data_IF_489147770223
#
_entry.id   IF_489147770223
#
_cell.length_a   1.000
_cell.length_b   1.000
_cell.length_c   1.000
_cell.angle_alpha   90.00
_cell.angle_beta   90.00
_cell.angle_gamma   90.00
#
_symmetry.space_group_name_H-M   'P 1'
#
loop_
_entity.id
_entity.type
_entity.pdbx_description
1 polymer ?
#
# COMPACT_ATOMS: atom_id res chain seq x y z
N UNK A 1 12.54 -27.74 -13.77
CA UNK A 1 12.43 -26.20 -14.04
C UNK A 1 11.22 -25.53 -12.65
N UNK A 2 12.19 -24.50 -12.22
CA UNK A 2 10.71 -23.84 -11.05
C UNK A 2 9.95 -22.83 -11.63
N UNK A 3 8.47 -22.99 -11.21
CA UNK A 3 7.53 -22.53 -12.06
C UNK A 3 7.40 -21.31 -11.75
N UNK A 4 7.37 -20.29 -11.99
CA UNK A 4 7.35 -19.12 -11.28
C UNK A 4 5.81 -18.97 -10.90
N UNK A 5 5.63 -18.23 -9.73
CA UNK A 5 4.57 -17.62 -9.37
C UNK A 5 3.79 -16.90 -10.01
N UNK A 6 2.11 -16.99 -10.15
CA UNK A 6 1.18 -16.21 -10.97
C UNK A 6 1.75 -14.80 -11.12
N UNK A 7 1.65 -14.27 -9.83
CA UNK A 7 2.11 -13.40 -9.20
C UNK A 7 3.53 -12.27 -10.11
N UNK A 8 4.90 -12.94 -10.42
CA UNK A 8 5.81 -13.09 -10.71
C UNK A 8 5.62 -12.85 -12.03
N UNK A 9 4.72 -13.93 -12.77
CA UNK A 9 4.32 -13.94 -14.25
C UNK A 9 3.83 -12.84 -14.70
N UNK A 10 2.99 -12.23 -13.76
CA UNK A 10 2.20 -10.99 -14.08
C UNK A 10 3.28 -9.63 -14.15
N UNK A 11 3.84 -9.57 -12.93
CA UNK A 11 5.07 -8.56 -12.85
C UNK A 11 6.17 -8.82 -14.24
N UNK A 12 6.33 -9.44 -14.55
CA UNK A 12 7.35 -9.47 -15.66
C UNK A 12 6.73 -9.35 -17.12
N UNK A 13 5.42 -9.75 -17.60
CA UNK A 13 4.47 -9.02 -18.35
C UNK A 13 4.43 -7.82 -18.41
N UNK A 14 4.30 -7.39 -17.52
CA UNK A 14 3.45 -5.72 -17.30
C UNK A 14 4.53 -4.57 -17.05
N UNK A 15 6.08 -5.42 -17.10
CA UNK A 15 7.55 -4.59 -16.89
C UNK A 15 7.89 -5.01 -17.88
N UNK A 16 7.72 -6.00 -19.25
CA UNK A 16 8.69 -6.29 -20.35
C UNK A 16 7.65 -5.48 -21.12
N UNK A 17 6.48 -5.13 -21.00
CA UNK A 17 5.62 -4.34 -22.10
C UNK A 17 6.45 -2.98 -21.81
N UNK A 18 6.51 -2.60 -20.58
CA UNK A 18 6.90 -1.29 -20.25
C UNK A 18 8.27 -0.84 -20.74
N UNK A 19 9.44 -1.66 -20.76
CA UNK A 19 10.73 -1.77 -21.28
C UNK A 19 11.06 -1.18 -22.99
N UNK A 20 10.02 -1.00 -23.65
CA UNK A 20 10.27 -0.64 -25.10
C UNK A 20 9.82 0.96 -25.36
N UNK A 21 9.80 1.66 -24.08
CA UNK A 21 9.35 3.22 -24.55
C UNK A 21 10.12 3.75 -23.25
N UNK A 22 11.08 4.52 -23.78
CA UNK A 22 11.94 5.73 -22.79
C UNK A 22 11.81 5.72 -21.36
N UNK A 23 12.98 6.83 -21.15
CA UNK A 23 13.34 7.62 -20.35
C UNK A 23 13.25 8.32 -18.75
N UNK A 24 14.59 8.63 -18.39
CA UNK A 24 14.65 9.14 -16.64
C UNK A 24 13.39 8.58 -15.76
N UNK A 25 12.15 9.67 -16.64
CA UNK A 25 11.10 9.62 -15.77
C UNK A 25 10.43 8.41 -14.63
N UNK A 26 10.50 7.74 -15.36
CA UNK A 26 10.03 6.36 -15.24
C UNK A 26 10.56 5.61 -13.74
N UNK A 27 11.99 6.00 -13.65
CA UNK A 27 12.77 5.20 -12.20
C UNK A 27 12.02 5.62 -10.92
N UNK A 28 12.02 6.98 -10.99
CA UNK A 28 10.57 7.26 -9.63
C UNK A 28 9.20 6.22 -9.53
N UNK A 29 9.05 6.50 -10.55
CA UNK A 29 7.29 5.83 -10.77
C UNK A 29 7.78 4.12 -10.70
N UNK A 30 8.98 3.47 -11.18
CA UNK A 30 9.01 2.38 -11.26
C UNK A 30 9.50 1.89 -10.16
N UNK A 31 10.48 2.53 -9.14
CA UNK A 31 10.36 2.32 -7.77
C UNK A 31 9.27 2.55 -7.14
N UNK A 32 8.44 3.29 -7.14
CA UNK A 32 7.36 3.58 -6.21
C UNK A 32 6.40 2.31 -6.18
N UNK A 33 6.31 1.76 -7.57
CA UNK A 33 5.47 0.17 -7.76
C UNK A 33 6.26 -0.98 -6.90
N UNK A 34 7.67 -0.65 -7.24
CA UNK A 34 8.95 -1.91 -6.44
C UNK A 34 8.42 -1.85 -4.69
N UNK A 35 7.95 -0.58 -4.48
CA UNK A 35 7.86 -0.25 -3.13
C UNK A 35 6.19 -0.54 -2.60
N UNK A 36 5.41 -0.30 -3.27
CA UNK A 36 3.76 -1.09 -3.14
C UNK A 36 4.08 -2.63 -3.16
N UNK A 37 4.53 -3.46 -3.69
CA UNK A 37 4.60 -4.64 -4.19
C UNK A 37 5.21 -5.50 -2.99
N UNK A 38 6.47 -4.84 -2.46
CA UNK A 38 7.19 -5.44 -1.29
C UNK A 38 5.82 -5.03 -0.40
N UNK A 39 5.42 -3.74 0.11
CA UNK A 39 4.19 -3.83 1.13
C UNK A 39 3.16 -4.83 1.29
N UNK A 40 2.63 -4.84 -0.23
CA UNK A 40 1.80 -5.65 -0.64
C UNK A 40 2.14 -7.11 0.39
N UNK A 41 3.16 -8.05 -0.37
CA UNK A 41 3.90 -9.21 0.26
C UNK A 41 4.04 -9.32 0.99
N UNK A 42 4.72 -7.75 2.12
CA UNK A 42 4.95 -7.97 3.53
C UNK A 42 3.38 -8.34 4.47
N UNK A 43 2.33 -7.59 3.97
CA UNK A 43 1.45 -7.63 4.46
C UNK A 43 0.27 -8.76 4.37
N UNK A 44 0.15 -9.86 3.07
CA UNK A 44 0.12 -10.78 2.97
C UNK A 44 0.54 -11.77 3.53
N UNK A 45 2.07 -11.92 4.11
CA UNK A 45 2.48 -12.61 4.97
C UNK A 45 1.66 -12.65 6.33
N UNK A 46 1.83 -11.41 6.85
CA UNK A 46 0.92 -11.63 8.41
C UNK A 46 -0.06 -11.47 8.16
N UNK A 47 -0.81 -11.40 6.95
CA UNK A 47 -2.56 -11.44 6.88
C UNK A 47 -2.58 -13.13 6.75
N UNK A 48 -1.75 -13.70 6.21
CA UNK A 48 -1.66 -15.40 6.03
C UNK A 48 -1.67 -16.08 7.44
N UNK A 49 -0.98 -15.73 8.51
CA UNK A 49 -0.81 -15.96 10.21
C UNK A 49 -1.57 -15.52 10.67
N UNK A 50 -2.68 -14.52 10.43
CA UNK A 50 -3.27 -14.09 11.71
C UNK A 50 -4.68 -15.25 11.89
N UNK A 51 -5.15 -15.50 11.18
CA UNK A 51 -6.00 -16.63 11.29
C UNK A 51 -5.78 -17.11 12.73
N UNK A 52 -4.92 -18.20 12.30
CA UNK A 52 -4.38 -19.21 13.48
C UNK A 52 -4.41 -18.10 14.43
N UNK A 53 -3.49 -17.37 14.02
CA UNK A 53 -3.44 -16.58 16.13
C UNK A 53 -4.46 -15.93 16.61
N UNK A 54 -5.48 -15.66 15.48
CA UNK A 54 -7.08 -15.06 15.73
C UNK A 54 -8.04 -16.50 16.72
N UNK A 55 -7.97 -17.95 15.81
CA UNK A 55 -8.43 -18.70 16.54
C UNK A 55 -7.46 -19.22 17.91
N UNK A 56 -6.35 -19.15 18.65
CA UNK A 56 -5.46 -19.65 19.79
C UNK A 56 -5.89 -18.22 20.49
N UNK A 57 -6.37 -17.17 20.55
CA UNK A 57 -6.29 -16.31 21.23
C UNK A 57 -7.74 -15.90 22.06
N UNK A 58 -8.08 -14.94 22.85
CA UNK A 58 -9.31 -14.82 23.51
C UNK A 58 -9.01 -13.23 23.93
N UNK A 59 -10.18 -12.66 24.63
CA UNK A 59 -10.14 -11.86 25.03
C UNK A 59 -10.06 -10.27 23.84
N UNK A 60 -9.41 -9.17 24.98
CA UNK A 60 -8.97 -8.10 23.80
C UNK A 60 -7.77 -8.54 22.72
N UNK A 61 -7.01 -9.37 23.42
CA UNK A 61 -5.63 -9.81 22.42
C UNK A 61 -6.56 -10.40 21.42
N UNK A 62 -7.54 -11.02 21.13
CA UNK A 62 -8.10 -11.78 20.15
C UNK A 62 -8.67 -10.61 19.36
N UNK A 63 -9.41 -9.45 19.62
CA UNK A 63 -10.05 -8.48 18.65
C UNK A 63 -8.81 -7.68 18.39
N UNK A 64 -7.75 -7.44 19.31
CA UNK A 64 -6.51 -6.77 18.31
C UNK A 64 -6.10 -7.28 17.32
N UNK A 65 -6.06 -8.97 17.04
CA UNK A 65 -5.69 -9.33 16.03
C UNK A 65 -6.47 -9.56 15.15
N UNK A 66 -7.95 -9.40 15.05
CA UNK A 66 -9.24 -9.64 14.15
C UNK A 66 -9.14 -8.20 13.78
N UNK A 67 -8.73 -6.90 14.41
CA UNK A 67 -8.73 -5.62 13.98
C UNK A 67 -7.06 -5.34 12.86
N UNK A 68 -6.23 -6.09 13.64
CA UNK A 68 -4.86 -6.41 12.68
C UNK A 68 -5.24 -6.41 11.72
N UNK A 69 -5.85 -7.73 11.73
CA UNK A 69 -6.77 -8.54 9.96
C UNK A 69 -7.43 -7.71 9.04
N UNK A 70 -8.25 -7.16 10.06
CA UNK A 70 -8.93 -6.08 8.89
C UNK A 70 -8.01 -4.73 8.49
N UNK A 71 -7.14 -4.40 9.44
CA UNK A 71 -6.30 -3.05 8.50
C UNK A 71 -5.97 -3.25 7.82
N UNK A 72 -5.03 -4.27 7.58
CA UNK A 72 -4.07 -5.51 6.58
C UNK A 72 -5.07 -5.30 5.46
N UNK A 73 -6.31 -5.79 5.35
CA UNK A 73 -7.23 -6.62 4.33
C UNK A 73 -7.78 -4.89 3.69
N UNK A 74 -7.57 -3.68 4.24
CA UNK A 74 -7.98 -2.12 4.19
C UNK A 74 -6.83 -1.69 3.41
N UNK A 75 -5.69 -1.87 4.07
CA UNK A 75 -4.22 -1.71 3.09
C UNK A 75 -3.95 -2.61 2.11
N UNK A 76 -4.26 -3.64 2.10
CA UNK A 76 -3.89 -4.64 0.44
C UNK A 76 -5.29 -4.07 -0.82
N UNK A 77 -6.30 -3.44 -0.09
CA UNK A 77 -7.35 -3.28 -1.26
C UNK A 77 -6.52 -1.45 -1.80
N UNK A 78 -6.57 -1.35 -0.43
CA UNK A 78 -5.77 0.19 -0.79
C UNK A 78 -4.12 0.44 -2.22
N UNK A 79 -3.76 -0.94 -1.80
CA UNK A 79 -2.35 -0.76 -2.44
C UNK A 79 -2.99 -1.30 -4.19
N UNK A 80 -3.98 -2.48 -4.39
CA UNK A 80 -4.62 -2.47 -5.57
C UNK A 80 -5.40 -1.17 -6.06
N UNK A 81 -5.71 -0.46 -5.64
CA UNK A 81 -6.44 0.38 -6.02
C UNK A 81 -5.34 1.35 -6.54
N UNK A 82 -4.88 1.70 -6.09
CA UNK A 82 -3.52 2.67 -6.53
C UNK A 82 -2.95 2.37 -7.98
N UNK A 83 -2.20 0.74 -7.20
CA UNK A 83 -1.79 0.23 -8.71
C UNK A 83 -2.89 0.34 -9.87
N UNK A 84 -3.83 -0.03 -10.06
CA UNK A 84 -4.75 0.45 -10.89
C UNK A 84 -4.79 1.55 -11.42
N UNK A 85 -4.99 2.72 -10.97
CA UNK A 85 -5.46 4.44 -10.79
C UNK A 85 -3.85 4.87 -11.88
N UNK A 86 -3.00 4.61 -11.00
CA UNK A 86 -1.55 4.52 -11.48
C UNK A 86 -1.34 3.99 -12.75
N UNK A 87 -1.63 2.98 -12.86
CA UNK A 87 -1.44 2.48 -14.84
C UNK A 87 -2.24 3.34 -15.56
N UNK A 88 -3.33 3.46 -15.08
CA UNK A 88 -4.23 4.30 -15.95
C UNK A 88 -4.02 5.67 -16.38
N UNK A 89 -3.03 6.40 -14.95
CA UNK A 89 -2.21 7.53 -15.54
C UNK A 89 -0.98 7.63 -16.51
N UNK A 90 -0.30 6.60 -16.01
CA UNK A 90 0.95 6.54 -16.83
C UNK A 90 0.17 5.43 -18.58
N UNK A 91 -0.64 5.54 -18.53
CA UNK A 91 -1.08 4.70 -20.22
C UNK A 91 -1.86 5.88 -20.76
N UNK A 92 -2.24 6.55 -20.31
CA UNK A 92 -2.58 7.97 -20.86
C UNK A 92 -1.82 9.32 -20.87
N UNK A 93 -0.14 8.74 -21.56
CA UNK A 93 1.00 9.88 -21.57
C UNK A 93 0.32 11.52 -22.32
N UNK A 94 -1.06 11.37 -22.52
CA UNK A 94 -1.52 12.95 -23.26
C UNK A 94 -2.10 13.69 -22.17
N UNK A 95 -1.04 14.39 -21.01
CA UNK A 95 -1.35 15.38 -20.21
C UNK A 95 -2.81 15.93 -19.93
N UNK A 96 -3.58 15.33 -20.23
CA UNK A 96 -5.05 15.67 -19.76
C UNK A 96 -6.25 15.08 -19.40
N UNK A 97 -5.88 14.23 -18.56
CA UNK A 97 -6.62 13.65 -17.41
C UNK A 97 -6.53 14.41 -15.93
N UNK A 98 -6.73 15.61 -15.92
CA UNK A 98 -6.63 16.18 -14.70
C UNK A 98 -7.44 15.71 -14.09
N UNK A 99 -9.16 15.22 -14.56
CA UNK A 99 -9.76 14.37 -13.36
C UNK A 99 -9.36 13.30 -12.68
N UNK A 100 -8.68 12.52 -13.52
CA UNK A 100 -7.88 11.03 -13.04
C UNK A 100 -7.16 11.55 -11.79
N UNK A 101 -6.10 12.09 -12.33
CA UNK A 101 -4.85 12.79 -11.47
C UNK A 101 -5.59 13.26 -9.69
N UNK A 102 -6.70 14.07 -10.17
CA UNK A 102 -7.46 14.89 -9.35
C UNK A 102 -8.15 13.79 -8.04
N UNK A 103 -8.64 12.74 -8.53
CA UNK A 103 -9.72 11.30 -7.95
C UNK A 103 -8.50 10.50 -7.37
N UNK A 104 -7.62 10.62 -7.83
CA UNK A 104 -6.31 9.78 -7.50
C UNK A 104 -5.63 10.29 -6.19
N UNK A 105 -5.42 11.72 -6.36
CA UNK A 105 -5.11 12.53 -5.02
C UNK A 105 -6.14 12.85 -3.74
N UNK A 106 -7.06 12.69 -4.09
CA UNK A 106 -8.42 13.00 -3.29
C UNK A 106 -8.07 11.62 -2.53
N UNK A 107 -7.90 10.21 -3.25
CA UNK A 107 -8.21 8.94 -2.34
C UNK A 107 -6.75 8.96 -1.53
N UNK A 108 -5.55 9.22 -2.30
CA UNK A 108 -4.28 9.27 -1.21
C UNK A 108 -4.43 9.92 -0.25
N UNK A 109 -5.29 10.94 -0.43
CA UNK A 109 -5.17 12.22 0.38
C UNK A 109 -6.01 11.32 2.20
N UNK A 110 -7.17 11.07 1.73
CA UNK A 110 -7.91 10.15 2.02
C UNK A 110 -7.19 8.99 3.03
N UNK A 111 -6.16 8.06 1.88
CA UNK A 111 -5.92 6.75 2.68
C UNK A 111 -4.61 7.42 3.51
N UNK A 112 -4.07 8.05 3.03
CA UNK A 112 -2.61 9.19 4.00
C UNK A 112 -3.02 9.15 5.35
N UNK A 113 -4.62 9.92 5.67
CA UNK A 113 -5.20 10.58 6.75
C UNK A 113 -5.63 9.10 7.58
N UNK A 114 -5.84 8.20 6.88
CA UNK A 114 -6.66 7.22 7.45
C UNK A 114 -5.69 6.04 8.30
N UNK A 115 -4.20 6.28 7.56
CA UNK A 115 -3.27 5.50 7.99
C UNK A 115 -2.38 6.63 9.70
N UNK A 116 -2.87 7.71 9.45
CA UNK A 116 -2.53 8.71 10.65
C UNK A 116 -3.22 7.80 11.59
N UNK A 117 -4.84 7.87 11.48
CA UNK A 117 -5.45 7.28 12.35
C UNK A 117 -5.03 6.01 12.91
N UNK A 118 -5.22 5.37 11.97
CA UNK A 118 -4.34 3.31 12.06
C UNK A 118 -3.18 3.47 12.57
N UNK A 119 -2.28 4.50 12.97
CA UNK A 119 -1.21 4.35 13.56
C UNK A 119 -1.35 5.12 14.94
N UNK A 120 -2.17 5.48 15.22
CA UNK A 120 -2.50 6.46 16.51
C UNK A 120 -3.13 5.05 17.11
N UNK A 121 -4.00 4.57 16.61
CA UNK A 121 -5.14 3.33 17.58
C UNK A 121 -3.89 1.71 17.73
N UNK A 122 -2.97 1.61 16.73
CA UNK A 122 -2.12 0.63 17.10
C UNK A 122 -1.00 0.88 18.25
N UNK A 123 -0.31 2.10 18.43
CA UNK A 123 0.00 2.63 19.29
C UNK A 123 -0.28 2.84 21.11
N UNK A 124 -2.17 3.25 20.81
CA UNK A 124 -2.20 3.14 21.79
C UNK A 124 -2.90 1.56 21.98
N UNK A 125 -2.61 0.68 21.18
CA UNK A 125 -2.64 -0.84 21.59
C UNK A 125 -1.46 -1.22 22.28
N UNK A 126 -0.50 -0.98 21.56
CA UNK A 126 0.79 -1.70 21.56
C UNK A 126 1.07 -1.28 23.01
N UNK A 127 0.25 0.00 23.79
CA UNK A 127 0.72 -0.07 25.36
C UNK A 127 -0.40 -0.58 26.25
N UNK A 128 -1.38 -1.32 25.60
CA UNK A 128 -1.98 -2.16 26.86
C UNK A 128 -1.80 -3.64 26.35
N UNK A 129 -1.36 -4.00 25.34
CA UNK A 129 -0.71 -5.81 24.98
C UNK A 129 0.03 -6.08 25.74
N UNK A 130 0.24 -7.26 26.65
CA UNK A 130 1.33 -7.47 27.03
C UNK A 130 1.91 -9.25 26.80
N UNK A 131 1.39 -9.40 25.61
CA UNK A 131 1.44 -10.70 24.89
C UNK A 131 2.58 -10.57 23.72
N UNK A 132 3.39 -11.03 23.86
CA UNK A 132 4.87 -11.07 22.90
C UNK A 132 4.38 -11.48 21.60
N UNK A 133 3.58 -11.78 21.10
CA UNK A 133 3.37 -12.83 20.17
C UNK A 133 2.03 -11.52 19.42
N UNK A 134 1.59 -11.01 20.13
CA UNK A 134 0.15 -10.12 19.60
C UNK A 134 0.89 -8.53 19.58
N UNK A 135 2.19 -8.36 20.11
CA UNK A 135 2.78 -7.07 20.37
C UNK A 135 3.49 -7.15 18.96
N UNK A 136 4.50 -8.21 18.48
CA UNK A 136 4.87 -8.34 17.27
C UNK A 136 4.09 -8.19 16.25
N UNK A 137 2.63 -8.62 16.09
CA UNK A 137 1.89 -8.32 14.98
C UNK A 137 1.30 -6.93 15.27
N UNK A 138 1.32 -6.10 16.47
CA UNK A 138 0.57 -4.81 16.09
C UNK A 138 1.68 -3.84 15.59
N UNK A 139 3.25 -4.41 16.24
CA UNK A 139 4.46 -3.72 15.33
C UNK A 139 4.67 -4.06 14.23
N UNK A 140 4.38 -5.01 13.26
CA UNK A 140 4.86 -5.34 11.79
C UNK A 140 3.17 -4.51 11.25
N UNK A 141 1.95 -4.64 11.78
CA UNK A 141 0.77 -3.77 11.30
C UNK A 141 1.24 -2.28 11.28
N UNK A 142 1.88 -1.75 12.18
CA UNK A 142 2.07 -0.61 12.42
C UNK A 142 2.96 0.07 11.46
N UNK A 143 4.40 -0.62 11.25
CA UNK A 143 5.28 -0.57 10.19
C UNK A 143 4.41 -0.58 8.96
N UNK A 144 3.20 -1.68 8.60
CA UNK A 144 2.96 -1.48 7.37
C UNK A 144 1.95 -0.07 6.76
N UNK A 145 2.01 0.20 8.25
CA UNK A 145 0.75 1.65 7.77
C UNK A 145 1.68 2.57 8.14
N UNK A 146 2.80 2.75 8.59
CA UNK A 146 3.63 3.84 8.27
C UNK A 146 4.33 3.87 6.61
N UNK A 147 4.54 2.22 6.32
CA UNK A 147 5.10 2.72 4.85
C UNK A 147 4.45 2.75 3.64
N UNK A 148 2.99 2.68 4.29
CA UNK A 148 1.85 3.57 3.33
C UNK A 148 1.66 4.77 3.46
N UNK A 149 1.64 5.16 4.60
CA UNK A 149 1.49 6.42 5.03
C UNK A 149 2.71 7.34 4.33
N UNK A 150 3.80 6.94 3.92
CA UNK A 150 5.21 7.24 3.54
C UNK A 150 4.91 7.58 1.63
N UNK A 151 4.31 6.30 1.14
CA UNK A 151 4.39 6.46 -0.06
C UNK A 151 3.28 6.99 -0.08
N UNK A 152 2.18 7.31 -0.08
CA UNK A 152 1.26 8.11 0.19
C UNK A 152 1.27 9.59 0.31
N UNK A 153 2.00 9.85 0.61
CA UNK A 153 2.22 11.28 1.06
C UNK A 153 3.34 11.39 -0.18
N UNK A 154 4.59 10.50 -0.46
CA UNK A 154 5.04 10.95 -1.67
C UNK A 154 4.31 11.14 -2.81
N UNK A 155 3.21 10.15 -3.30
CA UNK A 155 2.18 10.55 -4.02
C UNK A 155 1.58 11.42 -4.33
N UNK A 156 0.94 12.00 -3.38
CA UNK A 156 0.09 13.26 -3.73
C UNK A 156 0.79 14.27 -3.92
N UNK A 157 2.47 14.58 -3.14
CA UNK A 157 3.08 15.67 -3.45
C UNK A 157 3.68 15.40 -5.10
N UNK A 158 3.80 14.80 -5.66
CA UNK A 158 3.94 14.63 -7.33
C UNK A 158 2.94 14.85 -7.88
N UNK A 159 1.39 13.92 -7.16
CA UNK A 159 0.47 14.41 -8.33
C UNK A 159 0.37 15.72 -8.67
N UNK A 160 0.54 16.62 -6.78
CA UNK A 160 -0.14 17.77 -6.90
C UNK A 160 1.00 18.93 -7.73
N UNK A 161 2.39 18.25 -8.13
CA UNK A 161 2.88 19.17 -9.04
C UNK A 161 2.29 18.94 -10.78
N UNK A 162 2.19 17.75 -10.91
CA UNK A 162 1.57 17.69 -12.31
C UNK A 162 0.33 18.39 -12.31
N UNK A 163 -0.63 18.54 -11.68
CA UNK A 163 -2.21 19.39 -11.61
C UNK A 163 -1.51 21.16 -11.90
N UNK A 164 -0.09 21.11 -10.95
CA UNK A 164 -0.09 22.27 -11.28
C UNK A 164 0.74 22.99 -12.78
N UNK A 165 0.97 22.13 -13.24
CA UNK A 165 1.70 22.48 -14.10
C UNK A 165 1.41 22.80 -15.50
N UNK A 166 -0.02 21.78 -15.35
CA UNK A 166 -1.21 21.82 -16.64
C UNK A 166 -2.35 23.02 -16.01
N UNK A 167 -1.80 23.54 -15.22
CA UNK A 167 -3.05 24.86 -14.74
C UNK A 167 -2.16 26.52 -15.25
N UNK A 168 -1.24 26.12 -16.22
CA UNK A 168 -0.56 27.41 -16.66
C UNK A 168 -0.72 27.37 -18.17
#
# INVERSE_FOLDING_TARGET
>A
MKVLKPSKIIFLVCCVAFLSFNSLLHSEELLHVGQLFNLRDAITEQGNLLPEKIEKTSGNDRRTLERIFELNTSTLTTIEAYFRILMITIANENETNSETVKILNEWLTFTKNQCVYDIEYLNATLKETKDPQVLDEIIQAKKHAEYLLTLTTFAVTENSKLLNRNAV
#
